data_IF_069825658398
#
_entry.id   IF_069825658398
#
_cell.length_a   1.000
_cell.length_b   1.000
_cell.length_c   1.000
_cell.angle_alpha   90.00
_cell.angle_beta   90.00
_cell.angle_gamma   90.00
#
_symmetry.space_group_name_H-M   'P 1'
#
loop_
_entity.id
_entity.type
_entity.pdbx_description
1 polymer ?
#
# COMPACT_ATOMS: atom_id res chain seq x y z
N UNK A 1 9.19 29.71 12.64
CA UNK A 1 7.56 29.93 11.50
C UNK A 1 7.32 29.22 10.23
N UNK A 2 8.41 29.52 9.86
CA UNK A 2 8.74 29.04 8.24
C UNK A 2 8.78 27.82 7.77
N UNK A 3 9.35 26.92 8.65
CA UNK A 3 9.43 25.68 8.50
C UNK A 3 8.22 24.84 9.26
N UNK A 4 7.83 25.00 9.64
CA UNK A 4 6.03 24.60 10.23
C UNK A 4 5.17 24.53 8.96
N UNK A 5 5.05 26.03 8.39
CA UNK A 5 4.54 26.37 7.56
C UNK A 5 5.11 25.34 6.17
N UNK A 6 6.00 24.98 5.72
CA UNK A 6 6.68 24.06 4.76
C UNK A 6 6.50 22.68 5.04
N UNK A 7 6.00 22.02 6.14
CA UNK A 7 6.06 20.82 6.62
C UNK A 7 4.26 20.85 6.46
N UNK A 8 3.85 21.74 6.96
CA UNK A 8 2.16 21.72 7.21
C UNK A 8 1.97 21.75 5.55
N UNK A 9 2.40 22.25 4.61
CA UNK A 9 2.22 22.49 3.08
C UNK A 9 2.63 20.75 2.15
N UNK A 10 3.50 20.25 2.80
CA UNK A 10 3.84 18.75 2.45
C UNK A 10 3.07 17.77 2.90
N UNK A 11 2.57 18.23 4.32
CA UNK A 11 1.64 17.24 4.55
C UNK A 11 0.37 17.08 3.86
N UNK A 12 -0.46 18.10 3.77
CA UNK A 12 -1.18 18.33 3.29
C UNK A 12 -0.93 18.23 1.62
N UNK A 13 -0.12 18.32 1.20
CA UNK A 13 0.35 18.01 -0.32
C UNK A 13 0.26 16.25 -0.49
N UNK A 14 0.76 15.58 0.73
CA UNK A 14 0.72 14.26 0.98
C UNK A 14 -0.29 13.67 0.66
N UNK A 15 -1.20 14.20 1.50
CA UNK A 15 -2.74 13.86 1.65
C UNK A 15 -4.00 14.27 0.36
N UNK A 16 -3.33 14.82 -0.06
CA UNK A 16 -3.84 15.10 -1.64
C UNK A 16 -3.13 14.55 -2.79
N UNK A 17 -2.40 13.44 -2.57
CA UNK A 17 -1.77 12.16 -3.22
C UNK A 17 -2.84 11.02 -2.28
N UNK A 18 -3.80 11.13 -3.40
CA UNK A 18 -4.56 9.50 -2.78
C UNK A 18 -4.09 8.42 -2.32
N UNK A 19 -4.25 7.73 -1.68
CA UNK A 19 -3.88 6.12 -1.02
C UNK A 19 -3.39 5.65 -2.36
N UNK A 20 -2.16 4.74 -1.93
CA UNK A 20 -1.65 4.33 -3.63
C UNK A 20 -1.75 2.71 -2.99
N UNK A 21 -1.81 1.83 -4.48
CA UNK A 21 -2.06 0.68 -3.97
C UNK A 21 -1.72 -0.22 -5.54
N UNK A 22 -1.30 -1.49 -5.30
CA UNK A 22 -0.78 -2.50 -6.45
C UNK A 22 -2.39 -2.38 -6.83
N UNK A 23 -2.10 -2.69 -8.13
CA UNK A 23 -3.24 -2.48 -9.66
C UNK A 23 -2.97 -3.47 -10.89
N UNK A 24 -3.54 -4.18 -10.67
CA UNK A 24 -3.80 -5.56 -12.02
C UNK A 24 -4.70 -6.81 -11.94
N UNK A 25 -5.89 -7.00 -13.37
CA UNK A 25 -6.48 -7.34 -13.48
C UNK A 25 -5.90 -9.16 -13.82
N UNK A 26 -6.31 -10.18 -13.28
CA UNK A 26 -5.98 -11.32 -13.32
C UNK A 26 -4.92 -11.65 -13.91
N UNK A 27 -3.39 -11.62 -13.26
CA UNK A 27 -2.48 -11.88 -13.27
C UNK A 27 -1.60 -12.37 -12.33
N UNK A 28 -0.30 -13.15 -12.86
CA UNK A 28 0.18 -13.67 -11.92
C UNK A 28 0.77 -12.72 -10.53
N UNK A 29 0.25 -13.67 -9.20
CA UNK A 29 0.76 -12.69 -7.79
C UNK A 29 2.17 -11.84 -8.07
N UNK A 30 3.27 -12.41 -8.70
CA UNK A 30 4.71 -12.44 -8.27
C UNK A 30 4.61 -10.96 -9.47
N UNK A 31 3.91 -10.76 -11.19
CA UNK A 31 4.17 -9.69 -11.74
C UNK A 31 3.20 -8.52 -11.71
N UNK A 32 2.18 -9.24 -10.41
CA UNK A 32 1.58 -8.12 -9.81
C UNK A 32 2.49 -6.79 -9.29
N UNK A 33 3.21 -6.16 -10.04
CA UNK A 33 4.06 -4.97 -9.42
C UNK A 33 3.30 -3.67 -9.49
N UNK A 34 2.85 -3.13 -10.94
CA UNK A 34 2.15 -1.61 -10.68
C UNK A 34 1.36 -1.04 -9.75
N UNK A 35 1.10 0.21 -9.63
CA UNK A 35 1.09 0.42 -9.01
C UNK A 35 0.09 2.04 -9.35
N UNK A 36 -1.04 2.01 -8.82
CA UNK A 36 -1.71 3.60 -9.12
C UNK A 36 -2.10 3.78 -7.72
N UNK A 37 -2.93 5.22 -8.13
CA UNK A 37 -3.26 6.23 -7.10
C UNK A 37 -4.82 6.23 -7.10
N UNK A 38 -4.88 6.05 -6.16
CA UNK A 38 -6.65 5.75 -5.87
C UNK A 38 -7.47 7.65 -5.56
N UNK A 39 -8.15 7.50 -6.39
CA UNK A 39 -9.10 8.77 -6.38
C UNK A 39 -10.13 8.60 -4.66
N UNK A 40 -10.49 9.94 -4.53
CA UNK A 40 -11.19 10.40 -3.17
C UNK A 40 -11.79 9.20 -2.61
N UNK A 41 -12.75 8.57 -3.29
CA UNK A 41 -13.99 8.13 -3.25
C UNK A 41 -12.93 6.14 -2.94
N UNK A 42 -12.08 6.10 -2.80
CA UNK A 42 -11.66 4.37 -3.09
C UNK A 42 -10.92 4.39 -2.25
N UNK A 43 -10.96 4.35 -1.25
CA UNK A 43 -10.57 4.68 -0.16
C UNK A 43 -9.67 2.82 1.08
N UNK A 44 -9.59 2.45 -0.30
CA UNK A 44 -9.27 1.18 0.72
C UNK A 44 -8.46 0.36 -0.54
N UNK A 45 -7.40 0.00 -0.33
CA UNK A 45 -6.56 -1.21 -1.73
C UNK A 45 -7.55 -2.59 -1.37
N UNK A 46 -7.52 -3.55 -2.38
CA UNK A 46 -7.95 -4.73 -2.68
C UNK A 46 -7.14 -5.55 -3.38
N UNK A 47 -7.63 -7.14 -3.17
CA UNK A 47 -6.95 -8.02 -3.57
C UNK A 47 -7.92 -9.09 -3.15
N UNK A 48 -7.93 -9.88 -4.77
CA UNK A 48 -9.43 -10.67 -4.81
C UNK A 48 -8.80 -11.81 -5.72
N UNK A 49 -8.56 -12.77 -5.29
CA UNK A 49 -8.23 -14.50 -5.59
C UNK A 49 -9.06 -14.99 -6.28
N UNK A 50 -9.66 -15.03 -7.91
CA UNK A 50 -10.47 -15.63 -8.16
C UNK A 50 -10.27 -17.35 -8.86
N UNK A 51 -8.94 -17.92 -9.11
CA UNK A 51 -8.68 -18.50 -9.10
C UNK A 51 -7.87 -19.39 -8.18
N UNK A 52 -6.22 -20.42 -8.51
CA UNK A 52 -5.78 -20.70 -8.05
C UNK A 52 -4.77 -20.45 -8.98
N UNK A 53 -3.80 -19.44 -8.23
CA UNK A 53 -2.48 -18.48 -8.99
C UNK A 53 -3.07 -17.35 -9.54
N UNK A 54 -3.90 -16.73 -9.64
CA UNK A 54 -4.29 -15.32 -10.25
C UNK A 54 -4.62 -14.80 -9.07
N UNK A 55 -4.71 -13.19 -9.40
CA UNK A 55 -4.94 -12.34 -8.54
C UNK A 55 -5.63 -11.13 -9.20
N UNK A 56 -6.46 -10.20 -8.50
CA UNK A 56 -6.52 -8.90 -8.88
C UNK A 56 -6.90 -7.86 -7.71
N UNK A 57 -6.32 -6.76 -8.22
CA UNK A 57 -5.90 -5.81 -6.82
C UNK A 57 -5.95 -4.65 -7.49
N UNK A 58 -6.50 -3.54 -6.50
CA UNK A 58 -6.29 -2.24 -7.08
C UNK A 58 -6.79 -0.92 -5.82
N UNK A 59 -7.72 -0.26 -6.38
CA UNK A 59 -8.48 0.53 -5.51
C UNK A 59 -10.05 0.47 -5.34
N UNK A 60 -10.58 0.44 -3.90
CA UNK A 60 -12.14 0.24 -3.80
C UNK A 60 -12.44 0.81 -2.34
N UNK A 61 -13.55 1.22 -2.53
CA UNK A 61 -14.60 2.20 -1.59
C UNK A 61 -14.98 0.44 -0.63
N UNK A 62 -14.37 1.38 0.56
CA UNK A 62 -14.44 0.52 2.13
C UNK A 62 -16.16 -0.16 1.74
N UNK A 63 -17.43 0.47 1.31
CA UNK A 63 -18.20 -0.37 0.81
C UNK A 63 -18.45 -1.40 0.61
N UNK A 64 -17.60 -1.88 -0.54
CA UNK A 64 -17.60 -3.08 -1.30
C UNK A 64 -16.78 -4.24 -1.20
N UNK A 65 -15.97 -3.62 0.37
CA UNK A 65 -15.06 -4.60 1.12
C UNK A 65 -15.98 -6.14 1.84
N UNK A 66 -16.24 -6.72 0.90
CA UNK A 66 -17.44 -7.76 1.44
C UNK A 66 -16.35 -9.29 0.87
N UNK A 67 -16.85 -10.14 1.72
CA UNK A 67 -16.37 -11.53 1.06
C UNK A 67 -16.88 -11.69 -0.06
N UNK A 68 -15.89 -12.27 -0.66
CA UNK A 68 -14.21 -12.79 -0.71
C UNK A 68 -13.41 -11.98 -1.16
N UNK A 69 -13.43 -10.63 -1.00
CA UNK A 69 -12.85 -9.39 -1.69
C UNK A 69 -11.77 -9.20 0.07
N UNK A 70 -10.76 -9.63 -0.25
CA UNK A 70 -9.47 -8.86 1.12
C UNK A 70 -9.23 -7.17 0.52
N UNK A 71 -9.64 -6.21 1.91
CA UNK A 71 -9.33 -4.83 1.99
C UNK A 71 -7.91 -4.73 2.92
N UNK A 72 -7.59 -3.46 2.82
CA UNK A 72 -6.37 -2.94 4.12
C UNK A 72 -6.45 -1.63 3.45
N UNK A 73 -6.17 -0.87 4.68
CA UNK A 73 -5.40 0.94 4.22
C UNK A 73 -4.12 0.32 4.66
N UNK A 74 -3.75 2.08 4.19
CA UNK A 74 -2.32 2.48 3.63
C UNK A 74 -1.71 2.05 2.45
N UNK A 75 -0.60 2.95 2.01
CA UNK A 75 0.15 2.70 1.44
C UNK A 75 0.83 1.60 0.85
N UNK A 76 -0.19 0.57 -0.57
CA UNK A 76 0.54 -0.85 -1.27
C UNK A 76 0.65 -1.76 -0.10
N UNK A 77 -0.48 -1.94 0.89
CA UNK A 77 -1.07 -2.88 1.68
C UNK A 77 -1.17 -4.05 1.37
N UNK A 78 -1.95 -4.17 0.27
CA UNK A 78 -2.32 -5.03 -0.82
C UNK A 78 -0.99 -5.38 -1.38
N UNK A 79 -0.11 -5.49 -1.06
CA UNK A 79 0.60 -6.17 -1.69
C UNK A 79 1.23 -7.84 -1.45
N UNK A 80 2.10 -8.37 -1.79
CA UNK A 80 2.33 -9.60 -1.08
C UNK A 80 2.60 -10.05 0.00
N UNK A 81 2.08 -10.96 1.00
CA UNK A 81 3.06 -10.72 2.42
C UNK A 81 4.06 -10.56 2.42
N UNK A 82 5.22 -9.77 2.59
CA UNK A 82 6.19 -9.85 3.00
C UNK A 82 7.06 -10.92 2.61
N UNK A 83 8.10 -11.08 1.74
CA UNK A 83 9.11 -12.18 1.83
C UNK A 83 10.15 -12.42 3.00
N UNK A 84 9.12 -12.90 4.03
CA UNK A 84 9.73 -13.63 5.05
C UNK A 84 9.98 -12.42 6.34
N UNK A 85 10.86 -12.98 7.32
CA UNK A 85 11.37 -12.54 8.39
C UNK A 85 12.75 -11.30 8.16
N UNK A 86 13.00 -12.12 6.94
CA UNK A 86 14.06 -11.27 6.10
C UNK A 86 14.20 -9.22 6.47
N UNK A 87 13.13 -9.12 5.85
CA UNK A 87 12.57 -7.39 5.87
C UNK A 87 12.39 -7.31 7.07
N UNK A 88 12.12 -7.49 8.67
CA UNK A 88 12.14 -7.29 9.38
C UNK A 88 13.22 -7.07 10.72
N UNK A 89 13.94 -8.14 9.89
CA UNK A 89 15.34 -8.11 10.36
C UNK A 89 16.67 -6.57 10.22
N UNK A 90 15.90 -6.58 8.66
CA UNK A 90 17.11 -5.72 8.09
C UNK A 90 16.42 -4.24 8.24
N UNK A 91 15.20 -4.01 8.69
CA UNK A 91 14.92 -2.90 9.47
C UNK A 91 15.21 -2.89 10.80
N UNK A 92 15.26 -3.19 11.36
CA UNK A 92 15.38 -3.37 12.88
C UNK A 92 17.15 -3.09 12.81
N UNK A 93 17.89 -3.89 11.93
CA UNK A 93 19.46 -3.47 11.85
C UNK A 93 19.98 -2.16 11.38
N UNK A 94 19.04 -1.58 10.27
CA UNK A 94 19.23 0.02 9.90
C UNK A 94 18.74 0.65 11.22
N UNK A 95 17.57 0.56 11.74
CA UNK A 95 17.17 1.79 12.83
C UNK A 95 18.37 1.79 14.01
N UNK A 96 18.90 0.56 14.61
CA UNK A 96 20.13 0.44 15.29
C UNK A 96 21.23 0.87 15.10
N UNK A 97 21.41 1.02 13.90
CA UNK A 97 23.25 1.80 12.87
C UNK A 97 22.71 3.30 13.32
N UNK A 98 21.33 3.39 12.64
CA UNK A 98 21.07 5.38 13.02
C UNK A 98 21.11 5.62 14.38
N UNK A 99 20.84 4.61 15.74
CA UNK A 99 20.94 5.48 16.74
C UNK A 99 22.32 4.90 18.04
N UNK A 100 23.33 4.35 17.04
CA UNK A 100 24.78 4.56 17.02
C UNK A 100 25.18 5.32 16.45
N UNK A 101 24.99 5.82 15.90
CA UNK A 101 25.91 6.80 14.35
C UNK A 101 25.23 8.44 15.26
#
# INVERSE_FOLDING_TARGET
MKLYGALIFLLTVSAACGLRCYSCTVADPKSCTDTETCIAFLDRCYSLKPEVNVVSKGCMASQLCIAPITCCEGDLCNGAVPTGPGVILLLLSSALITLFI
#
